data_IF_512017695133
#
_entry.id   IF_512017695133
#
_cell.length_a   1.000
_cell.length_b   1.000
_cell.length_c   1.000
_cell.angle_alpha   90.00
_cell.angle_beta   90.00
_cell.angle_gamma   90.00
#
_symmetry.space_group_name_H-M   'P 1'
#
loop_
_entity.id
_entity.type
_entity.pdbx_description
1 polymer ?
#
# COMPACT_ATOMS: atom_id res chain seq x y z
N UNK A 1 -5.54 7.48 5.88
CA UNK A 1 -4.40 7.75 4.76
C UNK A 1 -4.65 7.39 3.78
N UNK A 2 -4.54 8.61 2.92
CA UNK A 2 -4.66 8.48 1.60
C UNK A 2 -3.68 9.37 0.51
N UNK A 3 -3.54 8.30 -0.64
CA UNK A 3 -2.45 8.20 -1.47
C UNK A 3 -3.12 8.99 -2.49
N UNK A 4 -1.94 9.78 -3.19
CA UNK A 4 -2.31 10.94 -4.08
C UNK A 4 -2.01 10.53 -5.41
N UNK A 5 -1.18 9.64 -5.58
CA UNK A 5 -0.47 9.49 -6.82
C UNK A 5 -0.65 7.88 -7.69
N UNK A 6 -1.85 7.47 -7.54
CA UNK A 6 -2.43 5.92 -7.81
C UNK A 6 -1.56 5.70 -9.68
N UNK A 7 -0.95 4.51 -9.44
CA UNK A 7 -0.34 4.36 -10.90
C UNK A 7 -1.13 3.55 -11.61
N UNK A 8 -2.02 3.87 -12.77
CA UNK A 8 -2.83 2.72 -13.71
C UNK A 8 -1.75 1.52 -14.13
N UNK A 9 -0.97 2.24 -14.64
CA UNK A 9 0.03 0.44 -15.28
C UNK A 9 1.18 -0.14 -14.17
N UNK A 10 1.18 0.82 -13.17
CA UNK A 10 2.05 0.06 -11.83
C UNK A 10 1.15 -1.16 -11.51
N UNK A 11 2.38 -2.23 -11.13
CA UNK A 11 1.87 -3.08 -10.05
C UNK A 11 2.34 -3.37 -8.92
N UNK A 12 1.62 -4.36 -8.14
CA UNK A 12 1.82 -4.29 -6.59
C UNK A 12 1.87 -2.96 -5.68
N UNK A 13 3.12 -2.86 -5.30
CA UNK A 13 2.99 -1.45 -4.31
C UNK A 13 3.45 -0.66 -5.23
N UNK A 14 3.88 -0.40 -6.25
CA UNK A 14 4.10 0.66 -7.30
C UNK A 14 2.96 1.21 -7.74
N UNK A 15 2.11 0.92 -7.60
CA UNK A 15 0.23 1.39 -7.51
C UNK A 15 0.41 2.88 -6.66
N UNK A 16 1.04 2.21 -5.93
CA UNK A 16 0.77 3.32 -4.54
C UNK A 16 1.43 4.51 -4.22
N UNK A 17 2.91 4.09 -4.43
CA UNK A 17 4.30 4.55 -4.46
C UNK A 17 5.10 4.65 -5.73
N UNK A 18 6.45 5.53 -5.37
CA UNK A 18 7.21 5.28 -6.08
C UNK A 18 7.63 4.44 -5.98
N UNK A 19 8.72 4.25 -7.22
CA UNK A 19 9.93 2.57 -7.03
C UNK A 19 10.99 2.73 -6.05
N UNK A 20 11.12 4.20 -5.35
CA UNK A 20 12.39 4.17 -4.44
C UNK A 20 11.42 3.79 -3.24
N UNK A 21 10.13 5.06 -2.85
CA UNK A 21 9.38 4.90 -2.07
C UNK A 21 8.48 2.86 -1.63
N UNK A 22 8.60 2.04 -2.40
CA UNK A 22 7.83 0.89 -2.51
C UNK A 22 9.60 -0.11 -2.27
N UNK A 23 10.03 0.34 -2.29
CA UNK A 23 11.67 -0.40 -1.84
C UNK A 23 11.99 -0.13 -0.63
N UNK A 24 12.13 1.05 0.09
CA UNK A 24 12.14 1.72 1.03
C UNK A 24 10.77 0.81 2.42
N UNK A 25 9.20 0.90 1.92
CA UNK A 25 8.80 0.27 2.33
C UNK A 25 8.59 -1.14 2.86
N UNK A 26 9.36 -2.22 1.40
CA UNK A 26 9.50 -3.31 1.98
C UNK A 26 10.42 -3.73 2.45
N UNK A 27 11.70 -3.33 2.48
CA UNK A 27 12.65 -3.29 3.67
C UNK A 27 12.65 -3.33 4.85
N UNK A 28 11.80 -2.36 5.17
CA UNK A 28 10.83 -1.57 6.68
C UNK A 28 9.89 -3.03 6.94
N UNK A 29 8.74 -3.67 5.80
CA UNK A 29 8.13 -4.49 6.50
C UNK A 29 8.63 -5.87 6.23
N UNK A 30 9.75 -5.72 5.73
CA UNK A 30 10.85 -7.07 6.02
C UNK A 30 11.66 -7.36 6.89
N UNK A 31 11.60 -6.55 7.55
CA UNK A 31 12.55 -6.05 8.92
C UNK A 31 11.85 -6.65 10.05
N UNK A 32 12.56 -7.48 10.92
CA UNK A 32 11.67 -7.74 12.35
C UNK A 32 11.44 -6.96 13.37
N UNK A 33 12.34 -5.77 13.12
CA UNK A 33 12.22 -4.45 14.19
C UNK A 33 11.93 -3.66 13.15
N UNK A 34 11.71 -2.32 14.05
CA UNK A 34 12.04 -0.76 13.67
C UNK A 34 13.92 -0.72 13.11
N UNK A 35 13.99 0.09 12.17
CA UNK A 35 15.18 0.28 10.96
C UNK A 35 15.22 2.06 11.31
N UNK A 36 16.94 1.89 11.11
CA UNK A 36 17.26 3.40 11.31
C UNK A 36 17.66 3.85 9.73
N UNK A 37 17.60 5.14 9.39
CA UNK A 37 17.49 5.55 7.70
C UNK A 37 19.18 4.44 7.40
N UNK A 38 20.34 4.72 8.10
CA UNK A 38 21.28 4.18 7.59
C UNK A 38 21.35 2.55 7.27
N UNK A 39 20.72 1.82 8.52
CA UNK A 39 19.84 0.49 8.28
C UNK A 39 19.16 0.13 6.68
N UNK A 40 18.05 1.35 6.47
CA UNK A 40 17.58 1.31 5.55
C UNK A 40 18.01 1.17 4.41
N UNK A 41 19.30 2.25 4.32
CA UNK A 41 20.03 2.25 3.03
C UNK A 41 21.15 1.26 2.91
N UNK A 42 21.75 0.44 4.23
CA UNK A 42 22.49 -0.48 3.39
C UNK A 42 21.62 -1.82 3.23
N UNK A 43 20.01 -1.87 3.26
CA UNK A 43 19.61 -2.47 2.55
C UNK A 43 19.27 -2.27 1.66
N UNK A 44 18.76 -1.32 0.81
CA UNK A 44 18.66 -0.78 -0.40
C UNK A 44 20.08 -0.94 -1.40
N UNK A 45 21.31 -0.93 -0.58
CA UNK A 45 22.52 -0.85 -1.39
C UNK A 45 22.72 -2.15 -1.97
N UNK A 46 22.11 -3.27 -1.63
CA UNK A 46 22.56 -4.67 -1.87
C UNK A 46 22.36 -4.71 -3.12
N UNK A 47 20.78 -4.02 -4.11
CA UNK A 47 20.39 -4.12 -5.20
C UNK A 47 20.73 -2.77 -6.15
N UNK A 48 20.97 -1.40 -5.38
CA UNK A 48 20.99 -0.35 -6.19
C UNK A 48 21.50 0.48 -5.45
N UNK A 49 22.59 1.48 -5.33
CA UNK A 49 22.88 2.46 -4.21
C UNK A 49 22.43 3.70 -4.65
N UNK A 50 21.87 3.92 -3.24
CA UNK A 50 21.32 5.30 -2.81
C UNK A 50 21.98 6.10 -1.73
N UNK A 51 22.36 7.93 -1.88
CA UNK A 51 22.94 7.83 -0.88
C UNK A 51 21.68 8.19 0.41
N UNK A 52 22.37 8.39 1.21
CA UNK A 52 21.77 8.78 2.78
C UNK A 52 20.96 9.86 2.54
N UNK A 53 20.97 10.82 1.76
CA UNK A 53 20.05 12.08 1.85
C UNK A 53 19.17 11.57 1.43
N UNK A 54 19.28 10.95 0.31
CA UNK A 54 18.13 10.48 -0.75
C UNK A 54 17.02 9.51 0.17
N UNK A 55 17.66 8.45 0.79
CA UNK A 55 16.77 7.55 1.64
C UNK A 55 16.19 8.61 2.71
N UNK A 56 16.89 9.45 3.14
CA UNK A 56 16.31 10.29 4.57
C UNK A 56 15.17 10.83 4.42
N UNK A 57 15.45 11.58 2.44
CA UNK A 57 14.01 12.92 2.70
C UNK A 57 12.88 11.68 1.98
N UNK A 58 13.10 10.91 1.39
CA UNK A 58 11.98 10.34 0.96
C UNK A 58 11.03 9.13 2.60
N UNK A 59 11.79 8.88 3.38
CA UNK A 59 11.57 8.09 4.61
C UNK A 59 10.91 9.41 5.47
N UNK A 60 11.44 10.48 5.88
CA UNK A 60 10.82 11.73 6.27
C UNK A 60 9.38 12.39 5.42
N UNK A 61 9.43 12.21 4.13
CA UNK A 61 8.59 12.63 3.21
C UNK A 61 6.62 11.32 3.86
N UNK A 62 6.94 9.89 4.16
CA UNK A 62 6.48 8.68 4.15
C UNK A 62 5.99 8.96 5.83
N UNK A 63 6.80 9.68 6.69
CA UNK A 63 6.36 10.03 7.86
C UNK A 63 5.46 10.94 7.66
N UNK A 64 5.81 12.07 7.18
CA UNK A 64 4.75 13.04 6.53
C UNK A 64 3.41 12.60 6.02
N UNK A 65 3.35 11.61 5.09
CA UNK A 65 1.72 11.07 5.02
C UNK A 65 1.41 9.85 5.65
N UNK A 66 2.04 9.99 7.44
CA UNK A 66 1.66 9.15 8.33
C UNK A 66 1.59 7.64 7.82
N UNK A 67 2.17 6.99 6.86
CA UNK A 67 2.45 6.05 6.46
C UNK A 67 4.15 5.66 7.14
N UNK A 68 4.88 5.95 8.08
CA UNK A 68 5.93 5.96 8.74
C UNK A 68 5.57 6.52 9.87
N UNK A 69 6.48 5.78 11.02
CA UNK A 69 6.05 6.76 12.39
C UNK A 69 7.32 6.63 12.49
N UNK A 70 8.26 7.51 13.48
CA UNK A 70 9.86 7.14 13.90
C UNK A 70 9.26 8.11 15.31
N UNK A 71 10.37 7.46 16.35
CA UNK A 71 11.16 8.17 17.46
C UNK A 71 12.39 7.93 17.82
N UNK A 72 12.71 8.99 18.50
CA UNK A 72 14.08 9.15 19.02
C UNK A 72 14.25 8.18 19.87
N UNK A 73 15.78 7.54 19.60
CA UNK A 73 16.56 6.50 20.74
C UNK A 73 18.11 6.73 20.20
N UNK A 74 18.67 6.73 21.66
CA UNK A 74 19.62 7.12 21.36
C UNK A 74 20.54 7.99 20.40
N UNK A 75 19.93 9.50 20.33
CA UNK A 75 20.34 10.22 19.41
C UNK A 75 20.30 9.95 17.98
N UNK A 76 19.42 8.71 17.37
CA UNK A 76 19.33 8.64 16.48
C UNK A 76 17.47 8.45 16.18
N UNK A 77 16.52 8.18 14.85
CA UNK A 77 15.78 8.24 14.63
C UNK A 77 15.71 6.70 14.61
N UNK A 78 14.61 5.64 14.63
CA UNK A 78 14.07 4.91 14.48
C UNK A 78 12.57 4.66 13.58
N UNK A 79 12.45 4.06 12.36
CA UNK A 79 11.54 4.06 12.21
C UNK A 79 10.57 3.10 11.71
N UNK A 80 9.19 2.79 11.74
CA UNK A 80 8.52 1.50 11.57
C UNK A 80 7.31 2.19 10.98
N UNK A 81 6.90 1.12 9.95
CA UNK A 81 5.74 0.97 9.43
C UNK A 81 3.96 1.49 10.12
N UNK A 82 3.45 2.25 10.38
CA UNK A 82 2.02 2.22 11.13
C UNK A 82 1.23 1.25 10.78
N UNK A 83 1.29 0.87 9.13
CA UNK A 83 0.34 -0.35 9.14
C UNK A 83 1.20 -1.57 8.49
N UNK A 84 0.55 -2.80 8.52
CA UNK A 84 1.13 -3.91 8.10
C UNK A 84 0.88 -4.04 6.45
N UNK A 85 2.06 -4.62 6.19
CA UNK A 85 1.81 -4.90 4.67
C UNK A 85 0.37 -5.02 4.28
N UNK A 86 0.18 -5.85 4.92
CA UNK A 86 -1.76 -6.77 4.62
C UNK A 86 -2.76 -6.14 4.82
N UNK A 87 -2.71 -4.92 6.35
CA UNK A 87 -3.63 -3.88 6.56
C UNK A 87 -3.21 -2.01 5.47
N UNK A 88 -1.80 -2.31 5.14
CA UNK A 88 -1.71 -0.93 4.30
C UNK A 88 -2.66 -1.65 2.96
N UNK A 89 -2.58 -2.65 2.45
CA UNK A 89 -2.86 -3.06 0.92
C UNK A 89 -4.65 -3.18 1.08
N UNK A 90 -5.06 -3.55 2.57
CA UNK A 90 -6.46 -3.57 2.83
C UNK A 90 -7.26 -2.41 2.39
N UNK A 91 -6.41 -1.00 3.35
CA UNK A 91 -7.13 0.16 3.82
C UNK A 91 -7.04 0.86 2.08
N UNK A 92 -5.86 0.73 1.26
CA UNK A 92 -5.85 0.91 -0.29
C UNK A 92 -7.06 0.57 -1.47
N UNK A 93 -7.05 -0.88 -1.10
CA UNK A 93 -7.93 -1.35 -1.80
C UNK A 93 -9.18 -1.25 -2.16
N UNK A 94 -9.77 -0.53 -0.48
CA UNK A 94 -10.98 -0.43 0.10
C UNK A 94 -11.52 1.09 -0.45
N UNK A 95 -10.64 1.90 -0.22
CA UNK A 95 -10.14 3.52 -0.73
C UNK A 95 -10.22 3.42 -2.18
N UNK A 96 -9.93 2.76 -2.74
CA UNK A 96 -9.64 3.01 -4.62
C UNK A 96 -11.01 2.14 -5.14
N UNK A 97 -11.65 1.02 -4.50
CA UNK A 97 -13.31 0.52 -5.07
C UNK A 97 -14.11 1.42 -4.09
N UNK A 98 -14.14 2.57 -3.03
CA UNK A 98 -14.98 3.67 -2.65
C UNK A 98 -14.98 4.36 -4.10
N UNK A 99 -13.95 5.21 -4.36
CA UNK A 99 -13.74 6.12 -5.14
C UNK A 99 -14.71 5.59 -6.68
N UNK A 100 -13.49 4.52 -7.00
CA UNK A 100 -14.24 4.27 -8.34
C UNK A 100 -16.18 3.72 -8.22
N UNK A 101 -16.51 3.29 -7.51
CA UNK A 101 -17.69 3.23 -7.46
C UNK A 101 -18.57 4.92 -7.37
N UNK A 102 -18.12 5.25 -6.62
CA UNK A 102 -18.65 6.74 -6.65
C UNK A 102 -18.53 7.50 -7.42
N UNK A 103 -17.40 7.34 -8.54
CA UNK A 103 -17.18 7.78 -9.29
C UNK A 103 -18.00 7.86 -10.82
N UNK A 104 -18.02 6.59 -10.77
CA UNK A 104 -18.49 5.50 -11.97
C UNK A 104 -20.17 4.83 -11.97
N UNK A 105 -20.43 4.44 -11.02
CA UNK A 105 -21.92 4.24 -10.35
C UNK A 105 -22.18 2.96 -10.95
N UNK A 106 -23.18 3.10 -11.63
CA UNK A 106 -23.52 1.86 -12.43
C UNK A 106 -22.15 1.02 -13.46
N UNK A 107 -21.91 1.62 -14.08
CA UNK A 107 -20.54 1.11 -14.86
C UNK A 107 -19.91 0.29 -13.97
N UNK A 108 -19.52 1.20 -13.19
CA UNK A 108 -18.46 0.42 -11.78
C UNK A 108 -19.05 -1.31 -11.57
N UNK A 109 -19.68 -0.95 -11.25
CA UNK A 109 -20.73 -2.56 -11.56
C UNK A 109 -20.80 -3.36 -12.42
N UNK A 110 -20.82 -2.55 -13.59
CA UNK A 110 -20.87 -3.95 -15.01
C UNK A 110 -19.82 -4.18 -14.69
N UNK A 111 -18.59 -3.08 -15.12
CA UNK A 111 -17.09 -3.50 -15.19
C UNK A 111 -16.54 -4.72 -14.15
N UNK A 112 -17.13 -4.37 -13.22
CA UNK A 112 -16.76 -5.14 -11.97
C UNK A 112 -16.93 -6.69 -12.04
N UNK A 113 -18.72 -6.71 -12.09
CA UNK A 113 -18.59 -8.26 -12.53
C UNK A 113 -18.14 -8.94 -13.86
N UNK A 114 -17.81 -7.92 -15.04
CA UNK A 114 -17.41 -8.43 -15.48
C UNK A 114 -15.57 -8.83 -15.35
N UNK A 115 -15.00 -8.40 -15.19
CA UNK A 115 -13.73 -8.51 -14.55
C UNK A 115 -13.57 -9.71 -13.56
N UNK A 116 -14.47 -9.58 -12.59
CA UNK A 116 -14.39 -10.93 -11.99
C UNK A 116 -14.47 -12.30 -12.77
N UNK A 117 -15.34 -12.00 -13.79
CA UNK A 117 -15.73 -13.63 -14.50
C UNK A 117 -14.59 -13.71 -15.51
N UNK A 118 -13.44 -12.78 -15.82
CA UNK A 118 -12.60 -12.71 -16.78
C UNK A 118 -11.26 -13.41 -15.82
N UNK A 119 -11.02 -12.85 -14.58
CA UNK A 119 -9.67 -12.27 -13.51
C UNK A 119 -9.88 -14.24 -13.27
N UNK A 120 -11.12 -14.39 -12.62
CA UNK A 120 -11.21 -15.80 -11.88
C UNK A 120 -12.91 -15.75 -11.36
N UNK A 121 -13.46 -17.00 -11.48
CA UNK A 121 -14.37 -17.28 -11.87
C UNK A 121 -15.38 -17.11 -10.51
N UNK A 122 -14.27 -17.90 -9.38
CA UNK A 122 -14.49 -18.31 -8.10
C UNK A 122 -14.91 -16.47 -7.35
N UNK A 123 -14.10 -15.94 -8.16
CA UNK A 123 -14.51 -14.23 -7.39
C UNK A 123 -16.09 -13.87 -7.88
N UNK A 124 -16.79 -14.46 -8.82
CA UNK A 124 -18.07 -13.98 -8.89
C UNK A 124 -18.86 -15.06 -7.85
N UNK A 125 -18.61 -16.34 -6.90
CA UNK A 125 -19.11 -17.02 -6.17
C UNK A 125 -18.87 -16.12 -5.09
N UNK A 126 -17.89 -15.70 -4.76
CA UNK A 126 -17.34 -15.11 -3.70
C UNK A 126 -18.36 -13.19 -3.65
N UNK A 127 -18.73 -13.46 -4.94
CA UNK A 127 -19.20 -11.62 -4.84
C UNK A 127 -20.83 -12.09 -4.21
N UNK A 128 -21.81 -13.42 -5.32
CA UNK A 128 -22.61 -13.93 -4.81
C UNK A 128 -22.80 -14.26 -3.53
N UNK A 129 -22.03 -14.48 -2.61
CA UNK A 129 -22.03 -15.55 -1.68
C UNK A 129 -21.99 -13.70 -0.47
N UNK A 130 -21.54 -13.14 -0.64
CA UNK A 130 -21.39 -11.99 -0.29
C UNK A 130 -22.99 -10.76 -0.34
N UNK A 131 -23.27 -11.12 -1.22
CA UNK A 131 -24.56 -10.53 -1.94
C UNK A 131 -26.01 -10.72 -0.78
N UNK A 132 -25.68 -12.33 -1.19
CA UNK A 132 -26.59 -13.03 -0.47
C UNK A 132 -26.75 -12.70 1.24
N UNK A 133 -25.62 -12.62 2.08
CA UNK A 133 -25.36 -12.30 3.02
C UNK A 133 -25.63 -11.18 3.73
N UNK A 134 -25.29 -10.15 2.84
CA UNK A 134 -25.83 -8.33 3.23
C UNK A 134 -27.60 -8.67 2.98
N UNK A 135 -28.08 -9.42 1.68
CA UNK A 135 -29.52 -9.04 1.98
C UNK A 135 -30.22 -10.00 3.10
N UNK A 136 -29.49 -11.04 3.40
CA UNK A 136 -29.87 -11.31 4.65
C UNK A 136 -30.48 -10.78 5.75
N UNK A 137 -29.63 -9.99 5.92
CA UNK A 137 -29.34 -8.88 7.17
C UNK A 137 -30.04 -7.31 7.01
N UNK A 138 -30.40 -7.72 6.17
CA UNK A 138 -31.87 -6.39 6.00
C UNK A 138 -32.98 -6.84 6.30
#
# INVERSE_FOLDING_TARGET
MKLQNFKFHGSGLERFFGPLEARIMNALWDAPDELTIKEVQQTLNRDKEMSFNTVMTVMNRLVDKGILSKKSVSKSYRYRPVLSRDAFLEAQSKELTFELVQEFGSRAVAHMVDALEQVDPDLLDQLERHLKQLKKER
#
